data_IF_308287091505
#
_entry.id   IF_308287091505
#
_cell.length_a   1.000
_cell.length_b   1.000
_cell.length_c   1.000
_cell.angle_alpha   90.00
_cell.angle_beta   90.00
_cell.angle_gamma   90.00
#
_symmetry.space_group_name_H-M   'P 1'
#
loop_
_entity.id
_entity.type
_entity.pdbx_description
1 polymer ?
#
# COMPACT_ATOMS: atom_id res chain seq x y z
N UNK A 1 24.18 10.23 -18.36
CA UNK A 1 23.61 9.44 -16.96
C UNK A 1 22.73 10.09 -16.20
N UNK A 2 21.90 10.37 -16.73
CA UNK A 2 21.19 11.07 -15.44
C UNK A 2 20.82 10.69 -14.32
N UNK A 3 21.46 11.97 -13.07
CA UNK A 3 21.55 12.21 -12.05
C UNK A 3 20.10 12.21 -11.32
N UNK A 4 20.12 10.74 -10.25
CA UNK A 4 18.74 10.94 -9.48
C UNK A 4 18.53 12.02 -8.35
N UNK A 5 17.69 12.76 -8.68
CA UNK A 5 17.35 13.78 -7.99
C UNK A 5 16.20 13.62 -6.29
N UNK A 6 16.95 13.85 -5.05
CA UNK A 6 16.51 13.44 -4.01
C UNK A 6 15.84 14.30 -3.88
N UNK A 7 14.26 14.34 -3.52
CA UNK A 7 13.28 15.15 -3.23
C UNK A 7 12.20 14.92 -1.64
N UNK A 8 12.25 15.75 -0.89
CA UNK A 8 11.44 15.50 0.22
C UNK A 8 10.13 15.97 0.05
N UNK A 9 9.27 15.26 0.20
CA UNK A 9 7.63 15.44 -0.29
C UNK A 9 7.20 16.07 1.25
N UNK A 10 6.81 17.33 1.50
CA UNK A 10 6.16 17.77 3.08
C UNK A 10 4.89 18.08 2.76
N UNK A 11 4.07 17.16 2.75
CA UNK A 11 2.52 16.76 2.60
C UNK A 11 2.17 17.60 4.04
N UNK A 12 0.97 18.22 3.65
CA UNK A 12 0.81 18.93 5.74
C UNK A 12 -0.55 18.04 5.77
N UNK A 13 -0.87 17.74 7.06
CA UNK A 13 -1.75 17.41 7.54
C UNK A 13 -1.97 17.11 9.14
N UNK A 14 -3.05 16.83 9.76
CA UNK A 14 -3.39 16.70 11.41
C UNK A 14 -2.80 14.66 11.50
N UNK A 15 -1.38 14.94 11.76
CA UNK A 15 -0.64 13.24 11.41
C UNK A 15 -1.05 13.16 13.51
N UNK A 16 -1.50 13.96 14.46
CA UNK A 16 -1.66 13.58 15.46
C UNK A 16 -3.50 13.02 15.49
N UNK A 17 -4.14 13.78 14.81
CA UNK A 17 -5.46 13.34 14.91
C UNK A 17 -5.72 11.95 14.27
N UNK A 18 -5.21 11.90 12.86
CA UNK A 18 -4.45 10.30 12.30
C UNK A 18 -4.07 9.59 13.05
N UNK A 19 -3.21 9.50 13.80
CA UNK A 19 -2.29 8.49 15.43
C UNK A 19 -3.31 8.06 15.81
N UNK A 20 -3.88 9.23 16.84
CA UNK A 20 -5.16 8.82 17.75
C UNK A 20 -6.20 7.65 17.05
N UNK A 21 -6.55 8.22 16.30
CA UNK A 21 -7.90 7.80 15.61
C UNK A 21 -7.46 5.81 14.91
N UNK A 22 -6.34 5.62 13.97
CA UNK A 22 -5.78 4.67 14.02
C UNK A 22 -4.71 3.76 14.88
N UNK A 23 -4.29 4.16 15.85
CA UNK A 23 -3.56 4.05 17.05
C UNK A 23 -2.19 3.23 16.37
N UNK A 24 -1.86 4.21 15.65
CA UNK A 24 -0.17 4.33 15.26
C UNK A 24 0.60 5.29 15.49
N UNK A 25 1.63 5.38 15.23
CA UNK A 25 3.02 6.73 15.20
C UNK A 25 2.63 7.42 14.23
N UNK A 26 2.07 9.14 14.33
CA UNK A 26 2.53 10.09 13.83
C UNK A 26 3.53 10.00 12.75
N UNK A 27 4.60 9.14 12.92
CA UNK A 27 5.35 8.91 11.40
C UNK A 27 5.22 8.04 10.78
N UNK A 28 3.74 7.05 11.33
CA UNK A 28 3.48 6.16 9.94
C UNK A 28 2.31 6.73 9.27
N UNK A 29 1.70 7.88 10.23
CA UNK A 29 0.33 8.65 9.97
C UNK A 29 0.89 9.49 8.39
N UNK A 30 2.53 10.11 8.99
CA UNK A 30 2.76 10.85 7.37
C UNK A 30 3.55 9.73 6.44
N UNK A 31 4.05 9.32 6.69
CA UNK A 31 4.37 8.20 5.74
C UNK A 31 2.95 7.47 4.51
N UNK A 32 1.78 7.26 5.20
CA UNK A 32 0.56 7.07 4.69
C UNK A 32 0.33 8.02 3.64
N UNK A 33 0.18 9.32 4.40
CA UNK A 33 -0.22 10.57 3.76
C UNK A 33 0.91 10.68 2.54
N UNK A 34 2.18 10.78 2.86
CA UNK A 34 3.22 11.01 1.86
C UNK A 34 2.89 10.03 0.67
N UNK A 35 2.30 8.77 0.81
CA UNK A 35 2.11 7.79 0.00
C UNK A 35 0.69 7.73 -0.97
N UNK A 36 0.05 8.80 -0.51
CA UNK A 36 -1.39 9.60 -0.90
C UNK A 36 -2.51 8.70 -0.31
N UNK A 37 -2.21 7.86 0.68
CA UNK A 37 -3.05 6.88 1.50
C UNK A 37 -3.63 7.63 2.75
N UNK A 38 -5.05 8.49 2.11
CA UNK A 38 -5.49 9.42 2.34
C UNK A 38 -7.29 9.31 2.92
N UNK A 39 -7.24 8.41 2.11
CA UNK A 39 -9.56 8.36 2.95
C UNK A 39 -9.36 7.32 3.80
N UNK A 40 -10.20 6.99 4.18
CA UNK A 40 -10.27 6.14 5.78
C UNK A 40 -10.28 4.60 5.36
N UNK A 41 -10.93 4.37 3.83
CA UNK A 41 -10.86 2.85 2.85
C UNK A 41 -9.53 2.87 2.88
N UNK A 42 -8.63 3.35 2.41
CA UNK A 42 -7.43 3.23 2.08
C UNK A 42 -6.70 2.85 3.47
N UNK A 43 -6.67 4.03 4.52
CA UNK A 43 -5.75 3.74 5.40
C UNK A 43 -6.49 2.39 6.52
N UNK A 44 -7.73 1.66 6.21
CA UNK A 44 -8.12 0.72 6.44
C UNK A 44 -7.53 -0.69 6.04
N UNK A 45 -8.14 -0.48 4.47
CA UNK A 45 -7.11 -1.74 3.86
C UNK A 45 -5.56 -1.61 3.91
N UNK A 46 -4.64 -0.59 4.27
CA UNK A 46 -3.39 -0.60 4.32
C UNK A 46 -3.12 -1.07 5.54
N UNK A 47 -3.50 -0.67 6.70
CA UNK A 47 -3.18 -0.92 8.03
C UNK A 47 -3.81 -2.62 8.69
N UNK A 48 -4.85 -2.86 7.67
CA UNK A 48 -5.91 -3.72 8.64
C UNK A 48 -6.69 -4.89 7.14
N UNK A 49 -5.60 -5.11 6.10
CA UNK A 49 -6.14 -5.18 5.17
C UNK A 49 -5.57 -6.99 5.17
N UNK A 50 -6.87 -7.53 4.46
CA UNK A 50 -7.20 -9.20 5.11
C UNK A 50 -6.97 -9.88 3.47
N UNK A 51 -6.73 -11.35 3.22
CA UNK A 51 -6.67 -11.88 2.44
C UNK A 51 -7.85 -12.00 1.20
N UNK A 52 -9.26 -11.95 1.72
CA UNK A 52 -10.19 -11.15 1.36
C UNK A 52 -10.39 -10.04 0.29
N UNK A 53 -9.62 -9.28 1.03
CA UNK A 53 -9.48 -7.85 0.14
C UNK A 53 -8.73 -7.64 -1.14
N UNK A 54 -8.01 -8.77 -1.42
CA UNK A 54 -6.92 -9.06 -2.60
C UNK A 54 -7.60 -9.14 -3.65
N UNK A 55 -7.09 -8.22 -4.81
CA UNK A 55 -7.74 -8.21 -5.96
C UNK A 55 -7.29 -10.00 -6.41
N UNK A 56 -8.23 -10.08 -7.62
CA UNK A 56 -8.80 -11.83 -8.26
C UNK A 56 -6.88 -11.25 -9.07
N UNK A 57 -6.05 -12.57 -8.52
CA UNK A 57 -5.20 -12.65 -9.00
C UNK A 57 -4.99 -13.46 -10.50
N UNK A 58 -6.47 -13.94 -10.73
CA UNK A 58 -6.08 -13.57 -12.61
C UNK A 58 -6.78 -12.26 -13.32
N UNK A 59 -6.81 -11.42 -12.60
CA UNK A 59 -5.94 -10.28 -13.05
C UNK A 59 -4.82 -9.93 -13.58
N UNK A 60 -3.90 -10.49 -12.66
CA UNK A 60 -2.19 -10.38 -13.61
C UNK A 60 -2.20 -11.23 -14.82
N UNK A 61 -1.57 -10.26 -15.57
CA UNK A 61 -1.04 -11.26 -16.81
C UNK A 61 -0.44 -12.10 -17.06
N UNK A 62 -1.36 -13.22 -17.74
CA UNK A 62 -0.71 -14.90 -17.79
C UNK A 62 -0.94 -15.71 -16.41
N UNK A 63 -1.29 -15.04 -15.61
CA UNK A 63 -1.39 -15.82 -14.46
C UNK A 63 -2.39 -17.37 -14.46
N UNK A 64 -3.25 -17.58 -15.28
CA UNK A 64 -3.43 -19.06 -15.60
C UNK A 64 -2.35 -19.79 -16.15
N UNK A 65 -1.39 -19.36 -16.81
CA UNK A 65 -0.25 -19.96 -17.47
C UNK A 65 0.78 -20.33 -16.47
N UNK A 66 0.63 -19.21 -15.11
CA UNK A 66 1.54 -19.53 -14.13
C UNK A 66 1.45 -20.51 -13.26
N UNK A 67 0.27 -20.45 -13.41
CA UNK A 67 -0.62 -21.53 -12.28
C UNK A 67 -0.05 -23.10 -12.87
N UNK A 68 -0.18 -23.11 -14.15
CA UNK A 68 -0.42 -24.26 -14.90
C UNK A 68 1.15 -24.98 -15.23
N UNK A 69 2.22 -23.77 -15.23
CA UNK A 69 3.92 -24.46 -15.08
C UNK A 69 4.01 -24.46 -13.77
N UNK A 70 3.67 -24.40 -12.22
CA UNK A 70 3.79 -24.27 -11.23
C UNK A 70 3.52 -25.76 -10.66
N UNK A 71 2.15 -26.34 -11.57
CA UNK A 71 1.43 -27.36 -11.55
C UNK A 71 1.99 -28.69 -11.84
N UNK A 72 2.45 -28.57 -13.54
CA UNK A 72 3.73 -30.24 -13.66
C UNK A 72 5.00 -29.62 -13.37
N UNK A 73 5.68 -28.68 -12.33
CA UNK A 73 7.21 -28.55 -11.97
C UNK A 73 6.93 -29.51 -10.66
N UNK A 74 5.85 -30.09 -9.89
CA UNK A 74 5.64 -30.85 -8.84
C UNK A 74 5.28 -32.19 -9.14
#
# INVERSE_FOLDING_TARGET
MESSVWTVSNIKGDFDALSKKYQITPMLARIMVNRGITSDADIRAYLFGTLSELHDPFLLKDMDRAVELLYRAV
#
